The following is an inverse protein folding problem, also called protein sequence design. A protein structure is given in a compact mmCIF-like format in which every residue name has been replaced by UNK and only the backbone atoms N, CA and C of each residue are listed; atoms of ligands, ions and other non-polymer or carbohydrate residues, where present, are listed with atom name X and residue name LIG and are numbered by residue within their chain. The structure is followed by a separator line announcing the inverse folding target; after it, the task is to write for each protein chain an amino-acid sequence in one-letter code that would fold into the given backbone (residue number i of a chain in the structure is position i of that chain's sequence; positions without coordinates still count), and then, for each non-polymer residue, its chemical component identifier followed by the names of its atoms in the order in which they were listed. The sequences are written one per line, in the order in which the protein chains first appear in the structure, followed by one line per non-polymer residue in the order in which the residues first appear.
data_IF_827849302711
#
_entry.id   IF_827849302711
#
_cell.length_a   1.000
_cell.length_b   1.000
_cell.length_c   1.000
_cell.angle_alpha   90.00
_cell.angle_beta   90.00
_cell.angle_gamma   90.00
#
_symmetry.space_group_name_H-M   'P 1'
#
loop_
_entity.id
_entity.type
_entity.pdbx_description
1 polymer ?
#
# COMPACT_ATOMS: atom_id res chain seq x y z
N UNK A 1 8.53 7.92 -5.53
CA UNK A 1 7.91 6.62 -5.08
C UNK A 1 6.89 7.36 -4.05
N UNK A 2 5.70 7.00 -4.35
CA UNK A 2 4.26 8.06 -3.71
C UNK A 2 4.06 7.33 -2.23
N UNK A 3 3.94 7.79 -1.20
CA UNK A 3 3.39 7.81 0.09
C UNK A 3 2.06 6.81 0.19
N UNK A 4 1.66 6.18 -1.00
CA UNK A 4 0.43 5.65 -1.07
C UNK A 4 0.23 4.00 -0.98
N UNK A 5 1.63 3.42 -0.96
CA UNK A 5 2.09 1.93 -1.09
C UNK A 5 1.71 0.91 0.10
N UNK A 6 1.52 1.64 1.41
CA UNK A 6 1.44 0.42 1.86
C UNK A 6 0.22 -0.74 2.32
N UNK A 7 0.24 -2.03 2.06
CA UNK A 7 -0.97 -2.66 1.83
C UNK A 7 -1.58 -2.95 3.11
N UNK A 8 -1.48 -2.73 4.06
CA UNK A 8 -1.91 -2.26 5.49
C UNK A 8 -2.39 -1.18 5.95
N UNK A 9 -2.39 0.17 4.68
CA UNK A 9 -2.90 1.06 4.57
C UNK A 9 -3.93 0.94 3.58
N UNK A 10 -3.94 0.53 2.75
CA UNK A 10 -5.24 0.60 1.67
C UNK A 10 -6.52 -0.62 2.53
N UNK A 11 -5.79 -1.74 3.13
CA UNK A 11 -6.66 -2.13 4.09
C UNK A 11 -7.30 -1.63 4.99
N UNK A 12 -6.67 -0.92 6.03
CA UNK A 12 -7.32 -0.02 6.79
C UNK A 12 -8.63 1.07 6.26
N UNK A 13 -8.00 1.50 5.18
CA UNK A 13 -8.62 2.51 4.70
C UNK A 13 -10.07 1.91 4.24
N UNK A 14 -10.33 0.58 3.69
CA UNK A 14 -11.09 -0.25 3.36
C UNK A 14 -12.11 -1.10 4.46
N UNK A 15 -11.25 -1.42 5.25
CA UNK A 15 -11.89 -2.46 5.98
C UNK A 15 -11.74 -1.96 7.56
N UNK A 16 -11.95 -0.76 8.02
CA UNK A 16 -11.65 0.05 9.12
C UNK A 16 -12.34 -0.97 10.41
N UNK A 17 -13.63 -0.74 9.89
CA UNK A 17 -14.87 -1.30 10.44
C UNK A 17 -14.30 -3.04 10.97
N UNK A 18 -14.23 -3.70 9.78
CA UNK A 18 -13.44 -4.67 9.87
C UNK A 18 -12.53 -5.25 11.49
N UNK A 19 -11.37 -4.24 10.62
CA UNK A 19 -10.26 -4.21 11.52
C UNK A 19 -10.67 -4.22 13.12
N UNK A 20 -11.29 -3.38 13.36
CA UNK A 20 -11.72 -2.90 15.10
C UNK A 20 -12.44 -4.61 15.24
N UNK A 21 -13.39 -4.72 14.92
CA UNK A 21 -14.20 -5.89 15.08
C UNK A 21 -13.63 -7.14 15.13
N UNK A 22 -12.16 -7.43 14.60
CA UNK A 22 -11.59 -8.19 14.84
C UNK A 22 -10.51 -8.46 15.66
N UNK A 23 -10.01 -6.78 16.00
CA UNK A 23 -8.21 -6.74 16.63
C UNK A 23 -9.14 -5.97 18.01
N UNK A 24 -10.00 -5.44 17.87
CA UNK A 24 -9.98 -4.08 19.09
C UNK A 24 -11.93 -4.42 19.79
N UNK A 25 -12.61 -5.38 19.44
CA UNK A 25 -13.84 -5.76 19.83
C UNK A 25 -14.97 -4.55 20.73
N UNK A 26 -14.37 -4.43 22.28
CA UNK A 26 -14.93 -3.76 23.09
C UNK A 26 -15.24 -2.22 22.29
N UNK A 27 -13.80 -1.60 21.33
CA UNK A 27 -14.10 -0.17 21.02
C UNK A 27 -14.88 -0.59 19.68
N UNK A 28 -15.19 -1.49 18.75
CA UNK A 28 -16.33 -1.15 17.65
C UNK A 28 -16.95 -1.64 18.12
N UNK A 29 -17.77 -2.03 19.21
CA UNK A 29 -18.94 -2.58 19.84
C UNK A 29 -19.64 -0.95 20.45
N UNK A 30 -18.36 -0.10 20.83
CA UNK A 30 -18.58 1.15 21.30
C UNK A 30 -19.07 2.62 20.37
N UNK A 31 -18.32 2.41 18.96
CA UNK A 31 -19.19 3.20 17.30
C UNK A 31 -20.15 2.88 17.07
N UNK A 32 -20.81 4.24 17.04
CA UNK A 32 -21.77 4.08 15.82
C UNK A 32 -21.76 3.95 14.18
N UNK A 33 -21.82 3.42 14.03
CA UNK A 33 -21.42 2.62 12.13
C UNK A 33 -22.38 3.07 11.38
N UNK A 34 -23.62 3.55 11.88
CA UNK A 34 -24.19 4.56 10.93
C UNK A 34 -23.73 5.53 10.39
N UNK A 35 -23.08 6.02 11.23
CA UNK A 35 -22.27 7.39 10.93
C UNK A 35 -20.84 6.61 10.42
N UNK A 36 -20.81 7.33 9.05
CA UNK A 36 -19.47 7.00 8.05
C UNK A 36 -18.11 7.67 9.02
N UNK A 37 -17.14 6.51 9.39
CA UNK A 37 -15.76 6.69 9.86
C UNK A 37 -14.95 7.91 8.85
N UNK A 38 -14.33 8.70 9.90
CA UNK A 38 -13.86 10.26 9.22
C UNK A 38 -12.64 9.75 9.10
N UNK A 39 -11.56 9.18 7.71
CA UNK A 39 -10.33 9.44 7.76
C UNK A 39 -9.32 10.98 8.08
N UNK A 40 -8.64 11.12 9.22
CA UNK A 40 -7.65 12.56 9.17
C UNK A 40 -5.92 12.42 8.95
N UNK A 41 -5.71 11.35 8.41
CA UNK A 41 -4.22 10.89 7.60
C UNK A 41 -3.58 11.90 7.50
N UNK A 42 -4.14 12.79 6.49
CA UNK A 42 -3.42 14.43 6.43
C UNK A 42 -3.57 14.76 7.12
N UNK A 43 -3.85 15.26 8.20
CA UNK A 43 -3.90 16.03 9.61
C UNK A 43 -2.94 15.35 10.51
N UNK A 44 -2.80 13.79 10.47
CA UNK A 44 -1.83 13.19 11.82
C UNK A 44 -0.09 13.61 10.57
N UNK A 45 -0.25 13.64 9.87
CA UNK A 45 1.09 14.07 8.93
C UNK A 45 2.26 15.41 9.40
N UNK A 46 0.88 16.18 9.41
CA UNK A 46 1.05 17.49 10.11
C UNK A 46 1.67 17.81 11.15
N UNK A 47 1.43 16.67 11.99
CA UNK A 47 1.68 17.14 13.69
C UNK A 47 2.88 15.20 13.76
N UNK A 48 3.10 14.73 12.57
CA UNK A 48 4.02 13.88 12.98
C UNK A 48 4.88 14.30 13.56
N UNK A 49 6.16 13.67 14.27
CA UNK A 49 7.48 14.29 14.84
C UNK A 49 8.37 14.34 13.56
N UNK A 50 8.93 15.47 13.31
CA UNK A 50 9.88 15.51 11.91
C UNK A 50 10.94 14.45 11.98
N UNK A 51 11.62 13.63 12.88
CA UNK A 51 12.52 13.15 13.18
C UNK A 51 12.02 11.14 12.57
N UNK A 52 10.75 11.04 12.06
CA UNK A 52 10.46 9.37 11.65
C UNK A 52 10.45 9.23 10.82
N UNK A 53 10.42 10.34 9.56
CA UNK A 53 10.66 9.57 8.42
C UNK A 53 12.06 8.75 8.14
N UNK A 54 10.74 7.82 7.65
CA UNK A 54 11.65 6.45 6.99
C UNK A 54 11.46 5.06 8.06
N UNK A 55 11.00 4.89 8.72
CA UNK A 55 10.31 4.10 9.65
C UNK A 55 8.87 3.61 8.88
N UNK A 56 9.08 1.89 8.52
CA UNK A 56 8.37 1.38 8.03
C UNK A 56 6.88 1.11 8.63
N UNK A 57 6.00 2.52 9.09
CA UNK A 57 5.02 2.67 9.72
C UNK A 57 3.91 3.11 9.22
N UNK A 58 2.48 2.14 9.40
CA UNK A 58 1.56 2.69 8.78
C UNK A 58 0.68 3.46 10.39
N UNK A 59 0.68 5.06 10.20
CA UNK A 59 0.32 6.15 11.05
C UNK A 59 -1.68 6.32 10.45
N UNK A 60 -2.05 5.95 11.40
CA UNK A 60 -3.63 6.47 10.93
C UNK A 60 -4.38 6.86 12.05
N UNK A 61 -5.64 8.19 11.63
CA UNK A 61 -5.72 9.20 12.23
C UNK A 61 -7.33 8.95 11.87
N UNK A 62 -8.11 8.34 12.80
CA UNK A 62 -9.92 8.14 12.25
C UNK A 62 -11.26 8.69 13.63
N UNK A 63 -11.89 9.87 13.18
CA UNK A 63 -12.80 10.24 13.73
C UNK A 63 -13.88 9.52 13.96
N UNK A 64 -14.77 9.01 14.77
CA UNK A 64 -15.67 8.26 15.07
C UNK A 64 -16.88 8.66 16.09
N UNK A 65 -18.15 8.18 15.65
CA UNK A 65 -19.25 8.64 16.46
C UNK A 65 -19.42 7.38 17.67
N UNK A 66 -19.99 7.70 18.76
CA UNK A 66 -19.90 6.48 19.86
C UNK A 66 -21.33 6.56 20.01
N UNK A 67 -21.80 5.35 20.64
CA UNK A 67 -23.20 5.03 20.65
C UNK A 67 -24.23 5.58 21.83
N UNK A 68 -23.22 5.95 22.91
CA UNK A 68 -23.28 6.52 24.31
C UNK A 68 -24.04 7.75 24.02
N UNK A 69 -24.88 7.69 23.43
CA UNK A 69 -26.62 8.58 23.59
C UNK A 69 -26.42 10.34 22.88
N UNK A 70 -25.56 10.42 23.18
CA UNK A 70 -24.97 11.87 22.14
C UNK A 70 -24.12 12.22 20.81
N UNK A 71 -23.81 13.37 20.75
CA UNK A 71 -23.09 13.12 19.40
C UNK A 71 -21.02 13.47 19.90
N UNK A 72 -21.28 12.13 20.72
CA UNK A 72 -19.51 12.28 21.27
C UNK A 72 -18.46 11.74 20.14
N UNK A 73 -17.95 12.16 19.93
CA UNK A 73 -16.63 12.05 18.72
C UNK A 73 -15.58 11.71 19.46
N UNK A 74 -14.89 10.36 19.28
CA UNK A 74 -13.61 10.17 19.80
C UNK A 74 -12.93 10.12 18.56
N UNK A 75 -11.40 10.08 18.70
CA UNK A 75 -10.36 10.52 17.49
C UNK A 75 -9.81 8.53 17.90
N UNK A 76 -9.29 8.00 16.71
CA UNK A 76 -8.30 6.85 17.08
C UNK A 76 -7.39 7.02 16.31
N UNK A 77 -6.32 6.88 17.00
CA UNK A 77 -5.47 6.79 16.69
C UNK A 77 -4.81 5.04 16.38
N UNK A 78 -4.11 5.27 14.91
CA UNK A 78 -3.60 3.56 15.14
C UNK A 78 -2.17 3.62 14.78
N UNK A 79 -0.87 2.81 14.97
CA UNK A 79 -0.04 2.44 14.18
C UNK A 79 0.36 0.73 14.26
N UNK A 80 0.71 0.66 12.99
CA UNK A 80 1.02 -0.43 12.56
C UNK A 80 2.65 -0.89 12.44
N UNK A 81 3.34 -1.02 13.38
CA UNK A 81 4.69 -1.24 13.68
C UNK A 81 5.47 -2.77 13.10
N UNK A 82 6.22 -2.98 12.11
CA UNK A 82 6.47 -4.44 11.44
C UNK A 82 7.76 -4.97 11.83
N UNK A 83 8.29 -4.24 12.64
CA UNK A 83 9.87 -3.86 13.43
C UNK A 83 9.77 -3.68 14.98
N UNK A 84 10.30 -4.16 16.13
CA UNK A 84 10.99 -3.97 16.93
C UNK A 84 11.84 -2.44 16.89
N UNK A 85 10.95 -1.54 17.72
CA UNK A 85 11.54 -0.43 17.99
C UNK A 85 11.86 0.02 19.21
N UNK A 86 12.84 0.08 19.83
CA UNK A 86 12.87 0.75 21.33
C UNK A 86 12.14 2.00 21.84
N UNK A 87 12.02 2.99 20.70
CA UNK A 87 11.61 4.48 20.79
C UNK A 87 10.05 4.09 20.61
N UNK A 88 9.03 2.90 20.81
CA UNK A 88 7.86 2.45 19.95
C UNK A 88 7.29 3.58 21.11
N UNK A 89 6.87 3.45 21.90
CA UNK A 89 6.68 3.31 23.61
C UNK A 89 6.08 4.73 23.30
N UNK A 90 7.46 5.67 23.75
CA UNK A 90 7.62 6.46 23.63
C UNK A 90 7.03 7.55 22.55
N UNK A 91 7.37 6.49 21.62
CA UNK A 91 6.25 7.36 20.03
C UNK A 91 5.06 7.64 20.07
N UNK A 92 4.43 6.18 20.10
CA UNK A 92 2.86 6.81 21.08
C UNK A 92 2.49 7.17 21.51
N UNK A 93 3.05 7.56 22.47
CA UNK A 93 3.20 9.06 23.82
C UNK A 93 3.38 10.03 22.98
N UNK A 94 4.27 10.63 22.12
CA UNK A 94 4.13 11.71 21.86
C UNK A 94 3.30 12.20 20.31
N UNK A 95 2.61 11.14 19.51
CA UNK A 95 1.32 11.09 19.04
C UNK A 95 0.09 11.64 20.11
N UNK A 96 -0.14 10.85 20.78
CA UNK A 96 -1.13 11.07 22.02
C UNK A 96 -1.14 12.31 22.00
N UNK A 97 -0.12 12.90 23.47
CA UNK A 97 -0.35 14.65 23.41
C UNK A 97 -0.73 15.14 22.50
N UNK A 98 0.50 15.22 21.42
CA UNK A 98 0.02 16.24 20.00
C UNK A 98 -1.59 16.18 19.42
N UNK A 99 -2.05 15.18 19.57
CA UNK A 99 -3.14 14.75 18.85
C UNK A 99 -4.59 15.27 20.06
N UNK A 100 -4.13 15.24 21.47
CA UNK A 100 -5.16 16.44 22.65
C UNK A 100 -4.74 17.61 22.32
N UNK A 101 -3.61 17.59 21.97
CA UNK A 101 -3.00 19.09 22.23
C UNK A 101 -3.91 19.87 21.19
N UNK A 102 -3.92 19.17 19.85
CA UNK A 102 -4.54 20.37 18.58
C UNK A 102 -6.10 19.81 18.83
N UNK A 103 -6.44 18.79 19.46
CA UNK A 103 -7.82 19.00 19.12
C UNK A 103 -8.89 19.31 20.46
N UNK A 104 -8.35 18.83 21.49
CA UNK A 104 -9.45 18.73 22.44
C UNK A 104 -10.31 17.53 23.06
N UNK A 105 -9.99 16.61 22.07
CA UNK A 105 -11.02 15.58 22.25
C UNK A 105 -10.55 14.32 22.95
N UNK A 106 -11.71 13.32 23.44
CA UNK A 106 -11.29 12.47 23.49
C UNK A 106 -10.19 11.33 22.52
N UNK A 107 -9.47 10.63 22.80
CA UNK A 107 -8.60 9.99 21.63
C UNK A 107 -8.03 8.81 22.68
N UNK A 108 -8.23 7.09 21.54
CA UNK A 108 -7.59 6.41 21.83
C UNK A 108 -6.32 5.71 21.16
N UNK A 109 -5.69 5.40 21.67
CA UNK A 109 -4.28 5.29 20.33
C UNK A 109 -4.45 3.26 20.80
N UNK A 110 -4.32 3.10 19.37
CA UNK A 110 -4.16 1.65 19.10
C UNK A 110 -2.88 0.97 18.45
N UNK A 111 -2.12 -0.03 18.72
CA UNK A 111 -0.69 -0.34 18.09
C UNK A 111 -0.93 -2.18 17.41
N UNK A 112 -0.54 -2.62 16.45
CA UNK A 112 -0.71 -3.20 16.20
C UNK A 112 0.84 -3.91 15.58
N UNK A 113 1.33 -5.05 16.56
CA UNK A 113 2.35 -5.31 15.94
C UNK A 113 2.60 -6.50 15.29
N UNK A 114 3.12 -6.41 14.18
CA UNK A 114 3.64 -6.64 12.73
C UNK A 114 5.02 -7.89 12.73
N UNK A 115 5.95 -7.50 13.82
CA UNK A 115 7.17 -8.14 14.05
C UNK A 115 6.88 -9.94 14.45
N UNK A 116 8.43 -10.31 14.25
CA UNK A 116 8.62 -11.54 14.97
C UNK A 116 9.00 -11.93 16.17
N UNK A 117 9.12 -10.84 16.81
CA UNK A 117 9.95 -11.14 18.21
C UNK A 117 8.68 -11.64 18.81
N UNK A 118 8.43 -12.85 19.97
CA UNK A 118 7.47 -13.16 20.55
C UNK A 118 7.61 -12.27 21.67
N UNK A 119 8.38 -11.68 22.20
CA UNK A 119 8.40 -11.03 23.78
C UNK A 119 8.24 -9.25 23.44
N UNK A 120 8.31 -8.97 22.58
CA UNK A 120 8.31 -7.67 22.15
C UNK A 120 7.04 -7.15 21.69
N UNK A 121 6.21 -6.50 22.91
CA UNK A 121 4.75 -6.30 23.30
C UNK A 121 4.70 -4.53 24.33
N UNK A 122 5.76 -3.87 23.25
CA UNK A 122 4.91 -2.71 24.05
C UNK A 122 3.54 -1.67 23.91
N UNK A 123 2.98 -1.57 25.19
CA UNK A 123 1.57 -1.57 25.84
C UNK A 123 1.67 0.07 26.21
N UNK A 124 3.03 0.56 26.77
CA UNK A 124 3.35 1.61 28.55
C UNK A 124 4.25 2.43 27.87
N UNK A 125 4.10 3.66 28.09
CA UNK A 125 5.27 4.79 28.31
C UNK A 125 5.29 5.18 29.88
N UNK A 126 6.28 4.87 30.14
CA UNK A 126 6.22 5.85 31.82
C UNK A 126 7.56 6.70 31.78
N UNK A 127 7.47 7.46 32.12
CA UNK A 127 8.64 8.39 32.70
C UNK A 127 8.56 9.34 34.26
N UNK A 128 9.47 9.65 34.95
CA UNK A 128 9.45 9.84 36.56
C UNK A 128 10.66 10.75 36.38
N UNK A 129 10.25 11.95 37.08
CA UNK A 129 11.55 12.90 37.35
C UNK A 129 10.98 13.91 38.64
N UNK A 130 11.76 13.45 39.27
CA UNK A 130 11.41 15.05 40.59
C UNK A 130 9.72 14.97 41.09
N UNK A 131 9.34 13.86 41.01
CA UNK A 131 8.09 13.72 41.98
C UNK A 131 6.84 13.97 40.45
N UNK A 132 7.52 14.19 39.35
CA UNK A 132 6.67 14.64 38.07
C UNK A 132 6.74 13.10 37.48
N UNK A 133 5.07 12.30 37.44
CA UNK A 133 5.25 11.56 36.65
C UNK A 133 4.10 10.81 35.34
N UNK A 134 4.91 11.04 34.26
CA UNK A 134 4.05 10.06 33.03
C UNK A 134 3.51 8.85 33.01
N UNK A 135 2.78 8.36 32.80
CA UNK A 135 1.98 6.73 32.67
C UNK A 135 1.26 6.84 31.82
N UNK A 136 1.40 6.31 30.48
CA UNK A 136 0.67 6.63 29.58
C UNK A 136 0.49 4.70 29.16
N UNK A 137 -1.00 4.05 29.01
CA UNK A 137 -0.97 2.72 28.81
C UNK A 137 -1.88 2.62 27.51
N UNK A 138 -1.62 1.97 26.46
CA UNK A 138 -2.70 1.54 25.11
C UNK A 138 -2.37 0.39 24.71
N UNK A 139 -3.90 0.09 24.25
CA UNK A 139 -4.06 -1.43 23.44
C UNK A 139 -2.94 -1.80 22.54
N UNK A 140 -3.17 -3.34 22.54
CA UNK A 140 -2.14 -3.67 21.84
C UNK A 140 -2.21 -5.00 21.01
N UNK A 141 -2.43 -5.13 19.74
CA UNK A 141 -2.78 -6.38 19.21
C UNK A 141 -1.14 -6.88 18.54
N UNK A 142 -0.87 -8.08 18.62
CA UNK A 142 -0.13 -9.10 18.42
C UNK A 142 -0.22 -9.87 17.20
N UNK A 143 -0.07 -9.79 16.18
CA UNK A 143 -0.24 -10.40 15.13
C UNK A 143 -0.07 -12.22 14.98
N UNK A 144 1.54 -12.16 15.72
CA UNK A 144 1.90 -13.69 16.14
C UNK A 144 0.54 -13.99 17.02
N UNK A 145 -0.09 -13.88 17.98
CA UNK A 145 -0.79 -14.13 18.73
C UNK A 145 -1.90 -15.15 17.86
N UNK A 146 -2.34 -14.27 16.68
CA UNK A 146 -3.48 -15.51 15.70
C UNK A 146 -2.74 -16.85 14.89
N UNK A 147 -1.36 -17.12 15.25
CA UNK A 147 -1.04 -18.30 14.24
C UNK A 147 -1.64 -19.47 15.09
N UNK A 148 -1.98 -19.52 16.32
CA UNK A 148 -2.76 -20.41 16.93
C UNK A 148 -4.22 -20.54 16.34
N UNK A 149 -4.43 -19.68 15.55
CA UNK A 149 -6.10 -19.24 15.18
C UNK A 149 -6.43 -19.25 14.00
N UNK A 150 -5.23 -19.92 12.81
CA UNK A 150 -5.64 -20.47 11.60
C UNK A 150 -6.63 -20.55 11.00
N UNK A 151 -7.06 -21.82 11.57
CA UNK A 151 -8.36 -22.26 10.50
C UNK A 151 -9.47 -21.24 11.29
N UNK A 152 -9.68 -21.02 12.47
CA UNK A 152 -10.50 -19.90 12.66
C UNK A 152 -10.50 -18.67 11.58
N UNK A 153 -9.36 -18.26 11.25
CA UNK A 153 -9.53 -17.24 10.77
C UNK A 153 -9.99 -17.21 9.13
N UNK A 154 -9.35 -18.52 8.54
CA UNK A 154 -9.77 -18.61 7.45
C UNK A 154 -11.12 -19.23 7.59
N UNK A 155 -11.75 -19.69 8.39
CA UNK A 155 -13.33 -19.46 7.70
C UNK A 155 -14.34 -18.70 8.72
N UNK A 156 -13.07 -17.51 8.74
CA UNK A 156 -14.08 -15.73 9.10
C UNK A 156 -14.42 -15.31 8.07
N UNK A 157 -15.89 -14.61 7.85
CA UNK A 157 -16.28 -14.00 7.27
C UNK A 157 -15.52 -12.66 7.22
N UNK A 158 -14.71 -12.17 8.22
CA UNK A 158 -14.72 -11.11 8.08
C UNK A 158 -13.17 -10.63 7.09
N UNK A 159 -13.46 -9.37 6.71
CA UNK A 159 -12.32 -9.42 5.40
C UNK A 159 -10.83 -9.03 6.31
N UNK A 160 -10.66 -8.75 7.23
CA UNK A 160 -9.74 -8.46 7.57
C UNK A 160 -8.83 -9.93 7.98
N UNK A 161 -9.88 -10.55 8.30
CA UNK A 161 -8.98 -11.81 8.74
C UNK A 161 -7.87 -12.64 7.44
N UNK A 162 -8.36 -12.49 6.28
CA UNK A 162 -7.68 -12.40 5.16
C UNK A 162 -6.53 -11.88 5.31
N UNK A 163 -6.26 -10.48 5.70
CA UNK A 163 -5.06 -9.16 6.02
C UNK A 163 -4.07 -9.66 6.90
N UNK A 164 -4.71 -10.16 7.87
CA UNK A 164 -3.95 -11.06 9.10
C UNK A 164 -3.26 -12.21 8.57
N UNK A 165 -3.71 -13.04 7.73
CA UNK A 165 -3.51 -14.53 7.54
C UNK A 165 -1.95 -14.02 6.47
N UNK A 166 -2.44 -13.18 5.68
CA UNK A 166 -1.29 -12.79 4.39
C UNK A 166 -0.19 -12.48 4.76
N UNK A 167 -0.48 -11.39 6.09
CA UNK A 167 0.71 -10.71 6.71
C UNK A 167 1.40 -12.34 6.99
N UNK A 168 0.88 -12.94 8.09
CA UNK A 168 1.13 -14.14 8.65
C UNK A 168 2.28 -15.10 7.92
N UNK A 169 1.22 -15.48 6.60
CA UNK A 169 1.86 -16.40 5.86
C UNK A 169 3.30 -15.66 4.77
N UNK A 170 3.10 -14.12 4.84
CA UNK A 170 4.03 -13.96 4.02
C UNK A 170 5.68 -14.17 4.83
N UNK A 171 5.83 -13.94 6.19
CA UNK A 171 6.72 -14.12 6.92
C UNK A 171 6.45 -15.71 7.22
N UNK A 172 6.01 -16.80 7.25
CA UNK A 172 5.94 -17.96 7.04
C UNK A 172 6.76 -18.63 6.22
N UNK A 173 6.11 -17.65 5.02
CA UNK A 173 6.91 -18.51 3.90
C UNK A 173 7.68 -18.11 2.87
N UNK A 174 8.79 -17.27 3.93
CA UNK A 174 9.77 -16.31 3.77
C UNK A 174 11.15 -17.27 3.17
N UNK A 175 11.76 -17.61 1.87
CA UNK A 175 12.26 -18.21 1.37
C UNK A 175 11.53 -19.32 0.57
N UNK A 176 10.34 -20.23 0.71
CA UNK A 176 9.86 -20.50 -0.14
C UNK A 176 8.59 -20.39 -0.75
N UNK A 177 8.74 -19.93 -2.51
CA UNK A 177 7.86 -19.15 -2.60
C UNK A 177 6.58 -20.36 -3.47
N UNK A 178 7.08 -21.31 -3.24
CA UNK A 178 5.83 -22.48 -3.93
C UNK A 178 4.79 -22.13 -2.69
N UNK A 179 5.56 -22.15 -1.73
CA UNK A 179 4.18 -22.41 -0.36
C UNK A 179 3.76 -21.00 -0.63
N UNK A 180 3.99 -20.12 -0.87
CA UNK A 180 3.61 -18.77 -0.35
C UNK A 180 2.26 -18.24 -1.45
N UNK A 181 2.73 -19.24 -2.53
CA UNK A 181 2.03 -19.29 -3.79
C UNK A 181 0.69 -20.28 -3.85
N UNK A 182 0.82 -21.01 -3.02
CA UNK A 182 -0.53 -22.02 -2.65
C UNK A 182 -0.85 -21.52 -1.41
N UNK A 183 -0.13 -20.49 -0.44
CA UNK A 183 -1.27 -20.17 0.72
C UNK A 183 -2.12 -18.51 -0.11
N UNK A 184 -1.12 -17.59 -1.24
CA UNK A 184 -2.08 -17.24 -2.13
C UNK A 184 -3.21 -17.54 -2.64
N UNK A 185 -3.41 -18.81 -3.08
CA UNK A 185 -4.57 -19.36 -3.64
C UNK A 185 -5.01 -19.77 -2.83
N UNK A 186 -4.87 -19.94 -1.53
CA UNK A 186 -5.60 -20.37 -0.56
C UNK A 186 -6.37 -19.91 0.05
N UNK A 187 -6.13 -18.46 0.23
CA UNK A 187 -6.78 -16.97 0.52
C UNK A 187 -7.77 -16.79 -0.30
N UNK A 188 -7.42 -16.71 -1.73
CA UNK A 188 -8.61 -15.85 -2.75
C UNK A 188 -9.25 -17.07 -3.17
N UNK A 189 -9.29 -18.18 -2.90
CA UNK A 189 -10.47 -19.21 -3.26
C UNK A 189 -11.92 -19.31 -2.45
N UNK A 190 -11.98 -18.97 -0.88
CA UNK A 190 -12.93 -18.61 -0.26
C UNK A 190 -13.89 -16.98 -1.01
N UNK A 191 -12.65 -16.37 -1.08
CA UNK A 191 -13.23 -14.89 -1.67
C UNK A 191 -14.32 -15.09 -2.60
N UNK A 192 -14.04 -16.04 -3.83
CA UNK A 192 -15.30 -16.68 -4.82
C UNK A 192 -16.27 -17.32 -4.65
N UNK A 193 -15.52 -18.18 -3.47
CA UNK A 193 -16.81 -19.33 -3.23
C UNK A 193 -18.17 -18.57 -2.33
N UNK A 194 -17.64 -17.56 -1.71
CA UNK A 194 -18.69 -16.90 -0.62
C UNK A 194 -19.62 -16.12 -1.51
N UNK A 195 -18.85 -15.63 -2.85
CA UNK A 195 -19.85 -14.87 -3.50
C UNK A 195 -19.66 -13.20 -3.05
N UNK A 196 -18.26 -13.12 -2.87
CA UNK A 196 -18.07 -11.25 -2.56
C UNK A 196 -18.10 -10.46 -3.71
N UNK A 197 -18.27 -9.40 -3.50
CA UNK A 197 -18.57 -8.34 -4.68
C UNK A 197 -17.10 -8.12 -5.24
N UNK A 198 -17.01 -8.38 -6.31
CA UNK A 198 -16.35 -7.69 -7.70
C UNK A 198 -15.22 -7.04 -6.47
N UNK A 199 -15.77 -5.79 -6.50
CA UNK A 199 -14.74 -4.73 -5.57
C UNK A 199 -13.77 -5.01 -4.29
N UNK A 200 -14.60 -6.26 -3.66
CA UNK A 200 -13.83 -6.34 -2.42
C UNK A 200 -13.11 -7.85 -2.74
N UNK A 201 -12.95 -8.48 -4.03
CA UNK A 201 -12.44 -8.89 -4.39
C UNK A 201 -10.92 -8.60 -4.64
N UNK A 202 -11.11 -7.59 -5.95
CA UNK A 202 -9.78 -6.89 -6.25
C UNK A 202 -9.42 -6.43 -4.98
N UNK A 203 -9.47 -5.66 -4.03
CA UNK A 203 -9.11 -4.76 -3.18
C UNK A 203 -8.34 -5.52 -2.32
N UNK A 204 -9.07 -6.74 -1.61
CA UNK A 204 -8.13 -7.84 -1.27
C UNK A 204 -7.35 -8.49 -1.89
N UNK A 205 -7.34 -8.63 -3.31
CA UNK A 205 -6.17 -9.02 -4.08
C UNK A 205 -5.11 -8.54 -4.06
N UNK A 206 -5.38 -7.21 -4.44
CA UNK A 206 -4.23 -5.83 -4.60
C UNK A 206 -3.31 -6.14 -2.99
N UNK A 207 -4.14 -6.20 -2.14
CA UNK A 207 -3.80 -6.29 -0.65
C UNK A 207 -2.59 -7.65 -0.46
N UNK A 208 -3.14 -8.67 -0.93
CA UNK A 208 -2.74 -10.12 -0.89
C UNK A 208 -1.26 -10.34 -2.09
N UNK A 209 -1.71 -9.67 -3.38
CA UNK A 209 -0.67 -9.44 -4.25
C UNK A 209 0.88 -8.61 -4.18
N UNK A 210 0.45 -7.55 -3.09
CA UNK A 210 1.38 -6.93 -2.45
C UNK A 210 2.46 -7.28 -1.56
N UNK A 211 1.64 -7.69 -0.56
CA UNK A 211 1.63 -8.68 0.78
C UNK A 211 2.76 -10.25 0.46
N UNK A 212 2.51 -10.74 -0.43
CA UNK A 212 2.52 -12.40 -1.21
C UNK A 212 3.13 -12.28 -2.65
N UNK A 213 4.44 -11.23 -2.46
CA UNK A 213 4.99 -10.86 -4.16
C UNK A 213 5.50 -12.60 -4.40
N UNK A 214 5.44 -12.98 -5.30
CA UNK A 214 6.05 -14.23 -6.23
C UNK A 214 6.61 -13.80 -7.32
N UNK A 215 7.96 -14.75 -7.58
CA UNK A 215 8.88 -14.50 -8.11
C UNK A 215 8.60 -14.85 -9.93
N UNK A 216 9.01 -14.34 -10.79
CA UNK A 216 8.16 -14.43 -12.24
C UNK A 216 8.01 -15.71 -12.54
N UNK A 217 8.38 -16.60 -12.61
CA UNK A 217 8.52 -18.08 -12.60
C UNK A 217 6.97 -18.87 -12.22
N UNK A 218 6.83 -18.44 -11.09
CA UNK A 218 5.52 -18.64 -9.75
C UNK A 218 5.16 -17.92 -9.91
N UNK A 219 4.60 -16.37 -10.33
CA UNK A 219 3.85 -15.98 -10.65
C UNK A 219 2.98 -16.72 -11.83
N UNK A 220 3.01 -16.54 -12.86
CA UNK A 220 3.04 -17.22 -14.34
C UNK A 220 2.03 -18.63 -13.79
N UNK A 221 2.90 -19.66 -12.89
CA UNK A 221 1.94 -20.70 -12.37
C UNK A 221 0.41 -20.47 -11.53
N UNK A 222 1.06 -19.02 -10.83
CA UNK A 222 -0.04 -18.65 -9.79
C UNK A 222 -1.16 -17.73 -10.73
N UNK A 223 -0.51 -17.38 -12.00
CA UNK A 223 -1.76 -16.41 -12.67
C UNK A 223 -2.70 -17.86 -13.75
N UNK A 224 -2.27 -18.55 -13.74
CA UNK A 224 -3.08 -19.81 -14.80
C UNK A 224 -3.90 -20.58 -13.32
N UNK A 225 -3.80 -21.05 -12.29
CA UNK A 225 -4.53 -21.42 -11.22
C UNK A 225 -5.97 -20.30 -11.02
N UNK A 226 -5.32 -19.38 -11.09
CA UNK A 226 -6.21 -18.17 -10.55
C UNK A 226 -7.26 -17.88 -11.89
N UNK A 227 -6.75 -18.21 -12.84
CA UNK A 227 -7.86 -18.42 -14.27
C UNK A 227 -8.52 -19.35 -13.91
N UNK A 228 -8.36 -20.52 -13.24
CA UNK A 228 -9.47 -22.07 -13.67
C UNK A 228 -10.41 -21.40 -12.23
N UNK A 229 -9.64 -20.99 -11.22
CA UNK A 229 -10.56 -20.63 -10.39
C UNK A 229 -11.59 -19.57 -10.73
N UNK A 230 -11.28 -18.53 -11.37
CA UNK A 230 -12.34 -17.83 -11.88
C UNK A 230 -13.53 -18.23 -13.05
N UNK A 231 -12.90 -18.91 -13.76
CA UNK A 231 -13.64 -19.67 -14.66
C UNK A 231 -14.49 -20.79 -14.12
N UNK A 232 -14.06 -21.28 -13.25
CA UNK A 232 -15.29 -22.56 -12.45
C UNK A 232 -16.30 -21.90 -11.56
N UNK A 233 -16.00 -20.30 -10.97
CA UNK A 233 -16.91 -19.49 -10.65
C UNK A 233 -17.72 -18.30 -11.83
N UNK A 234 -17.33 -18.45 -12.73
CA UNK A 234 -17.86 -17.63 -13.84
C UNK A 234 -17.52 -15.94 -13.33
N UNK A 235 -16.50 -15.72 -12.90
CA UNK A 235 -16.33 -14.10 -11.90
C UNK A 235 -15.04 -14.26 -12.42
N UNK A 236 -14.15 -13.51 -13.30
CA UNK A 236 -13.42 -12.75 -13.75
C UNK A 236 -12.82 -11.54 -13.42
N UNK A 237 -12.62 -11.99 -11.99
CA UNK A 237 -12.48 -10.45 -11.55
C UNK A 237 -11.05 -9.55 -11.58
N UNK A 238 -10.40 -10.39 -11.23
CA UNK A 238 -8.81 -9.97 -11.31
C UNK A 238 -8.12 -10.04 -12.65
N UNK A 239 -8.19 -11.13 -13.58
CA UNK A 239 -7.22 -11.41 -14.57
C UNK A 239 -7.91 -10.72 -15.41
N UNK A 240 -8.98 -10.24 -15.58
CA UNK A 240 -9.48 -8.98 -17.14
C UNK A 240 -8.95 -7.71 -16.46
N UNK A 241 -8.52 -7.25 -14.92
CA UNK A 241 -7.82 -5.79 -14.78
C UNK A 241 -6.67 -6.22 -14.94
N UNK A 242 -5.85 -7.49 -14.39
CA UNK A 242 -4.05 -7.06 -14.94
C UNK A 242 -4.25 -7.53 -16.17
N UNK A 243 -5.10 -8.06 -17.35
CA UNK A 243 -4.53 -8.00 -19.06
C UNK A 243 -5.01 -7.05 -19.73
N UNK A 244 -6.25 -6.59 -18.96
CA UNK A 244 -6.25 -4.48 -19.63
C UNK A 244 -4.99 -3.83 -19.25
N UNK A 245 -4.97 -4.05 -17.94
CA UNK A 245 -2.92 -3.33 -17.77
C UNK A 245 -1.79 -3.87 -18.43
N UNK A 246 -1.85 -4.91 -18.23
CA UNK A 246 -0.93 -5.32 -19.48
C UNK A 246 -1.05 -4.81 -20.66
N UNK A 247 -2.23 -4.88 -21.54
CA UNK A 247 -3.00 -4.29 -22.95
C UNK A 247 -2.48 -3.38 -22.86
N UNK A 248 -2.73 -2.13 -22.30
CA UNK A 248 -2.95 -0.75 -21.70
C UNK A 248 -1.11 -0.15 -21.74
N UNK A 249 -0.40 -1.18 -21.06
CA UNK A 249 0.96 -1.11 -20.54
C UNK A 249 2.03 -1.03 -22.29
N UNK A 250 1.73 -2.42 -22.70
CA UNK A 250 2.22 -2.68 -24.34
C UNK A 250 1.48 -1.57 -25.39
N UNK A 251 0.03 -0.80 -25.15
CA UNK A 251 -0.27 0.14 -26.50
C UNK A 251 0.72 1.34 -25.91
N UNK A 252 0.88 1.39 -24.88
CA UNK A 252 0.89 2.76 -24.42
C UNK A 252 3.02 3.05 -24.23
N UNK A 253 3.65 1.61 -24.50
CA UNK A 253 5.00 1.06 -24.94
C UNK A 253 5.27 1.31 -26.12
N UNK A 254 4.34 1.00 -27.25
CA UNK A 254 4.34 0.76 -28.65
C UNK A 254 4.01 2.11 -29.03
N UNK A 255 3.53 3.12 -28.32
CA UNK A 255 2.53 4.13 -28.95
C UNK A 255 4.35 5.57 -28.26
N UNK A 256 4.82 5.44 -27.50
CA UNK A 256 6.31 6.01 -27.00
C UNK A 256 7.25 5.50 -27.79
N UNK A 257 7.49 3.94 -28.21
CA UNK A 257 8.28 3.67 -28.95
C UNK A 257 8.50 4.03 -30.45
N UNK A 258 7.56 4.43 -30.83
CA UNK A 258 7.12 4.52 -31.97
C UNK A 258 7.49 6.22 -32.71
N UNK A 259 6.55 7.03 -31.48
CA UNK A 259 7.28 8.43 -31.10
C UNK A 259 8.66 8.65 -30.82
N UNK A 260 9.07 7.77 -30.00
CA UNK A 260 10.68 8.08 -30.27
C UNK A 260 11.31 7.71 -31.25
N UNK A 261 11.12 6.28 -32.05
CA UNK A 261 11.59 6.22 -33.33
C UNK A 261 11.37 7.15 -34.45
N UNK A 262 10.29 8.11 -34.24
CA UNK A 262 10.13 8.92 -35.42
C UNK A 262 10.97 10.14 -35.57
N UNK A 263 11.21 10.90 -33.66
CA UNK A 263 11.70 11.48 -33.51
C UNK A 263 13.50 10.74 -33.60
N UNK A 264 13.95 10.22 -33.74
CA UNK A 264 15.14 9.17 -33.76
C UNK A 264 15.61 9.69 -35.41
N UNK A 265 14.85 9.21 -35.93
CA UNK A 265 14.91 8.95 -37.45
C UNK A 265 14.97 10.30 -38.49
N UNK A 266 13.88 11.41 -37.91
CA UNK A 266 14.08 12.66 -37.77
C UNK A 266 15.59 13.58 -37.30
N UNK A 267 16.19 13.16 -36.83
CA UNK A 267 17.60 13.88 -36.14
C UNK A 267 18.12 13.13 -37.40
N UNK A 268 18.07 11.83 -37.48
CA UNK A 268 19.59 10.99 -38.46
C UNK A 268 19.59 11.75 -39.74
N UNK A 269 18.09 12.29 -40.46
CA UNK A 269 18.13 12.96 -41.47
C UNK A 269 18.64 13.82 -41.36
N UNK A 270 17.99 15.26 -40.19
CA UNK A 270 18.17 16.79 -40.42
C UNK A 270 20.02 16.41 -39.95
N UNK A 271 20.96 15.48 -39.47
CA UNK A 271 22.18 16.00 -39.28
C UNK A 271 22.57 15.43 -40.66
N UNK A 272 22.25 14.65 -41.25
CA UNK A 272 22.65 14.26 -42.85
C UNK A 272 22.56 15.49 -43.84
N UNK A 273 21.22 15.97 -43.82
CA UNK A 273 21.24 17.15 -45.15
C UNK A 273 21.99 18.21 -44.36
N UNK A 274 22.48 18.70 -43.25
CA UNK A 274 23.27 19.54 -42.49
C UNK A 274 24.73 19.06 -42.74
N UNK A 275 25.04 18.28 -43.08
CA UNK A 275 26.49 17.99 -43.49
C UNK A 275 27.25 17.77 -41.61
N UNK A 276 26.65 17.31 -40.52
CA UNK A 276 27.14 17.08 -39.40
C UNK A 276 27.34 15.64 -39.38
N UNK A 277 27.83 15.46 -37.81
CA UNK A 277 28.40 13.89 -37.60
C UNK A 277 27.13 13.47 -37.18
N UNK A 278 26.89 12.14 -37.88
CA UNK A 278 25.64 11.16 -37.18
C UNK A 278 26.02 10.68 -35.84
N UNK A 279 25.18 10.61 -35.31
CA UNK A 279 25.06 10.24 -33.81
C UNK A 279 24.37 9.12 -33.88
N UNK A 280 24.83 7.98 -33.44
CA UNK A 280 24.77 6.33 -33.63
C UNK A 280 22.92 6.42 -32.79
N UNK A 281 22.34 5.71 -33.42
CA UNK A 281 20.78 5.55 -33.23
C UNK A 281 20.83 4.78 -31.70
N UNK A 282 21.61 4.17 -31.72
CA UNK A 282 21.68 3.53 -29.80
C UNK A 282 22.06 4.51 -28.87
N UNK A 283 23.13 6.16 -29.14
CA UNK A 283 23.10 6.40 -28.70
C UNK A 283 21.79 7.61 -28.71
N UNK A 284 20.97 7.62 -29.85
CA UNK A 284 19.77 8.17 -29.25
C UNK A 284 18.93 8.06 -29.03
N UNK A 285 18.85 6.71 -28.76
CA UNK A 285 17.69 5.30 -28.34
C UNK A 285 17.51 5.68 -26.48
N UNK A 286 18.55 5.70 -26.12
CA UNK A 286 19.05 5.94 -24.40
C UNK A 286 19.00 7.34 -24.39
N UNK A 287 18.42 8.80 -25.12
CA UNK A 287 18.38 9.79 -24.82
C UNK A 287 16.97 9.92 -24.62
N UNK A 288 16.20 10.91 -23.38
CA UNK A 288 14.46 11.07 -22.86
C UNK A 288 13.78 12.17 -24.11
N UNK A 289 12.74 11.47 -23.93
CA UNK A 289 12.12 12.05 -25.83
C UNK A 289 11.89 13.45 -25.60
N UNK A 290 11.71 14.09 -24.71
CA UNK A 290 11.53 15.94 -24.33
C UNK A 290 13.51 16.04 -24.97
N UNK A 291 14.34 15.71 -24.48
CA UNK A 291 15.75 15.99 -24.79
C UNK A 291 15.56 15.73 -26.64
N UNK A 292 15.20 14.60 -26.84
CA UNK A 292 15.35 14.37 -28.54
C UNK A 292 14.41 15.47 -29.24
N UNK A 293 13.37 15.78 -28.83
CA UNK A 293 12.73 16.79 -29.30
C UNK A 293 13.24 17.89 -29.51
N UNK A 294 13.29 18.46 -28.51
CA UNK A 294 14.41 19.64 -28.63
C UNK A 294 16.01 19.98 -29.46
N UNK A 295 16.53 18.42 -29.35
CA UNK A 295 17.40 18.47 -30.66
C UNK A 295 17.10 18.44 -31.67
N UNK A 296 15.73 17.52 -32.09
CA UNK A 296 15.16 17.82 -33.49
C UNK A 296 14.79 19.15 -34.16
N UNK A 297 14.18 20.01 -32.78
CA UNK A 297 13.83 21.55 -33.40
C UNK A 297 15.02 22.47 -33.75
N UNK A 298 15.79 22.09 -32.46
CA UNK A 298 16.98 23.13 -33.07
C UNK A 298 17.76 22.60 -34.52
N UNK A 299 17.77 21.36 -34.73
CA UNK A 299 18.61 21.01 -36.38
C UNK A 299 17.54 21.26 -37.48
N UNK A 300 16.36 21.19 -36.78
CA UNK A 300 15.35 21.93 -37.94
C UNK A 300 15.69 23.22 -38.07
N UNK A 301 15.65 24.54 -36.95
CA UNK A 301 16.16 25.98 -36.82
C UNK A 301 16.84 26.32 -37.53
N UNK A 302 17.69 25.06 -37.66
CA UNK A 302 19.63 25.28 -38.26
C UNK A 302 19.37 24.76 -39.85
N UNK A 303 18.55 24.21 -40.47
CA UNK A 303 18.55 23.78 -41.78
C UNK A 303 17.26 25.14 -42.24
N UNK A 304 16.69 25.46 -41.59
CA UNK A 304 15.73 26.49 -42.19
C UNK A 304 16.19 27.72 -42.55
N UNK A 305 17.71 27.96 -41.54
CA UNK A 305 18.24 29.34 -41.39
C UNK A 305 19.18 29.27 -42.92
N UNK A 306 19.92 28.18 -43.04
CA UNK A 306 21.06 27.70 -44.14
C UNK A 306 20.34 27.87 -45.19
N UNK A 307 18.87 27.37 -45.67
CA UNK A 307 18.22 27.82 -46.59
C UNK A 307 17.65 28.98 -47.23
N UNK A 308 17.43 29.61 -46.15
CA UNK A 308 17.40 31.15 -46.12
C UNK A 308 18.87 32.35 -46.78
N UNK A 309 19.58 31.64 -46.77
CA UNK A 309 20.99 32.10 -47.06
C UNK A 309 21.77 32.14 -48.42
N UNK A 310 20.98 30.21 -48.94
CA UNK A 310 21.51 30.07 -50.56
C UNK A 310 20.81 30.86 -51.41
#
# INVERSE_FOLDING_TARGET
MTEYDSPWKEALDRYFQSFLALCFRELHDAVDWSVPPRMLDKELQRIAPQNDVGLRTVDKLVEVCLLSGGTEWLLIHLEVQSQPATAFAKRMFVYYYRIIDKYDRPLVSLAVLGDEEQNWRPNRFERESYGCRIDFAFPTVKLLDYLSQIEELEQSENPFATVILAHLMTRQTAGNPLDRCQWKLRLLRPMYARGMSAEDVRSLFRVLDWMMELPTDIAIEFERELLKIEQENQMPYVTSIERRAAEQGLEQGLEQGLEQGLIVGQIELLQRLLGHVETSREDLLGVPLDQLAQQRDQLQGELETTRKND
#
